data_IF_405727882760
#
_entry.id   IF_405727882760
#
_cell.length_a   1.000
_cell.length_b   1.000
_cell.length_c   1.000
_cell.angle_alpha   90.00
_cell.angle_beta   90.00
_cell.angle_gamma   90.00
#
_symmetry.space_group_name_H-M   'P 1'
#
loop_
_entity.id
_entity.type
_entity.pdbx_description
1 polymer ?
#
# COMPACT_ATOMS: atom_id res chain seq x y z
N UNK A 1 -4.46 -35.05 15.12
CA UNK A 1 -3.58 -34.80 13.61
C UNK A 1 -4.83 -34.39 12.90
N UNK A 2 -5.44 -32.93 13.40
CA UNK A 2 -7.01 -32.27 12.52
C UNK A 2 -6.22 -31.21 10.74
N UNK A 3 -6.49 -32.16 9.81
CA UNK A 3 -6.18 -32.09 9.16
C UNK A 3 -7.39 -30.89 8.42
N UNK A 4 -7.05 -29.35 8.97
CA UNK A 4 -8.08 -28.30 8.32
C UNK A 4 -7.87 -28.27 6.88
N UNK A 5 -8.87 -28.34 6.20
CA UNK A 5 -9.01 -28.16 5.07
C UNK A 5 -8.80 -26.75 4.78
N UNK A 6 -7.97 -26.16 3.50
CA UNK A 6 -7.74 -24.83 3.37
C UNK A 6 -9.25 -24.67 2.55
N UNK A 7 -9.82 -23.42 2.93
CA UNK A 7 -10.90 -23.21 2.06
C UNK A 7 -10.20 -22.97 0.86
N UNK A 8 -10.60 -22.68 -0.16
CA UNK A 8 -9.55 -22.80 -1.46
C UNK A 8 -10.78 -21.89 -1.78
N UNK A 9 -10.51 -20.34 -1.88
CA UNK A 9 -10.87 -19.33 -1.94
C UNK A 9 -11.85 -19.86 -3.54
N UNK A 10 -12.60 -19.15 -4.33
CA UNK A 10 -13.61 -19.00 -4.87
C UNK A 10 -12.56 -18.70 -6.48
N UNK A 11 -11.77 -17.32 -6.14
CA UNK A 11 -10.62 -16.97 -7.29
C UNK A 11 -9.64 -17.54 -7.41
N UNK A 12 -9.27 -18.61 -5.90
CA UNK A 12 -8.06 -19.57 -6.41
C UNK A 12 -8.11 -20.81 -6.59
N UNK A 13 -9.78 -21.11 -7.37
CA UNK A 13 -10.01 -22.19 -8.13
C UNK A 13 -9.99 -21.39 -9.68
N UNK A 14 -10.49 -20.58 -9.54
CA UNK A 14 -11.01 -19.72 -11.05
C UNK A 14 -9.37 -19.43 -11.56
N UNK A 15 -8.72 -18.85 -10.94
CA UNK A 15 -7.49 -18.75 -11.47
C UNK A 15 -6.60 -19.98 -11.91
N UNK A 16 -6.85 -20.97 -11.27
CA UNK A 16 -6.15 -22.37 -11.22
C UNK A 16 -6.57 -23.34 -12.79
N UNK A 17 -7.88 -22.71 -12.93
CA UNK A 17 -8.48 -23.27 -14.34
C UNK A 17 -8.38 -22.15 -15.18
N UNK A 18 -8.13 -20.75 -15.08
CA UNK A 18 -7.92 -20.13 -16.56
C UNK A 18 -6.70 -19.48 -16.23
N UNK A 19 -5.42 -20.88 -15.74
CA UNK A 19 -4.08 -20.24 -15.87
C UNK A 19 -3.27 -19.81 -17.09
N UNK A 20 -3.77 -20.04 -18.87
CA UNK A 20 -3.22 -19.71 -19.46
C UNK A 20 -3.75 -18.08 -19.72
N UNK A 21 -4.90 -17.70 -19.36
CA UNK A 21 -5.17 -16.73 -19.46
C UNK A 21 -4.64 -15.68 -18.22
N UNK A 22 -4.27 -15.98 -17.40
CA UNK A 22 -3.58 -15.50 -16.14
C UNK A 22 -2.06 -15.26 -16.36
N UNK A 23 -1.76 -16.23 -17.42
CA UNK A 23 0.49 -16.22 -17.88
C UNK A 23 -0.10 -14.73 -19.30
N UNK A 24 -1.47 -15.11 -19.82
CA UNK A 24 -1.29 -14.04 -20.87
C UNK A 24 -1.09 -12.58 -20.51
N UNK A 25 -2.21 -11.76 -19.73
CA UNK A 25 -2.54 -10.94 -18.58
C UNK A 25 -1.13 -10.56 -18.06
N UNK A 26 -0.73 -11.31 -16.63
CA UNK A 26 0.54 -11.11 -16.61
C UNK A 26 1.72 -10.80 -17.52
N UNK A 27 2.27 -11.64 -18.93
CA UNK A 27 2.86 -11.37 -19.89
C UNK A 27 2.39 -9.83 -20.59
N UNK A 28 1.12 -9.55 -20.53
CA UNK A 28 1.20 -7.97 -21.63
C UNK A 28 1.27 -7.29 -20.01
N UNK A 29 1.12 -7.19 -19.00
CA UNK A 29 0.99 -6.37 -17.95
C UNK A 29 2.47 -6.19 -17.67
N UNK A 30 3.58 -7.42 -17.96
CA UNK A 30 4.92 -7.03 -17.82
C UNK A 30 5.59 -6.77 -18.82
N UNK A 31 4.83 -6.84 -20.56
CA UNK A 31 5.47 -5.47 -21.13
C UNK A 31 4.84 -4.24 -21.29
N UNK A 32 3.62 -4.15 -21.18
CA UNK A 32 3.22 -2.85 -21.08
C UNK A 32 4.26 -1.86 -19.86
N UNK A 33 4.43 -2.30 -18.89
CA UNK A 33 5.21 -2.07 -17.86
C UNK A 33 6.76 -2.09 -18.47
N UNK A 34 7.46 -2.88 -19.06
CA UNK A 34 8.85 -2.57 -19.33
C UNK A 34 8.33 -1.64 -20.56
N UNK A 35 8.01 -1.50 -21.76
CA UNK A 35 7.32 -0.28 -22.27
C UNK A 35 7.51 1.06 -21.95
N UNK A 36 6.65 1.34 -20.60
CA UNK A 36 6.15 2.23 -20.32
C UNK A 36 7.42 3.04 -19.86
N UNK A 37 8.30 1.98 -18.65
CA UNK A 37 9.58 2.89 -18.42
C UNK A 37 10.69 2.38 -19.29
N UNK A 38 10.37 2.32 -20.36
CA UNK A 38 12.14 2.46 -20.75
C UNK A 38 11.26 3.72 -22.15
N UNK A 39 10.16 3.90 -22.31
CA UNK A 39 10.05 4.86 -22.98
C UNK A 39 9.84 6.24 -22.50
N UNK A 40 9.12 6.39 -21.45
CA UNK A 40 8.84 7.10 -20.21
C UNK A 40 9.50 8.08 -19.15
N UNK A 41 9.85 7.16 -18.76
CA UNK A 41 10.99 7.68 -17.58
C UNK A 41 12.26 8.59 -18.00
N UNK A 42 12.30 9.14 -17.01
CA UNK A 42 13.55 10.09 -16.74
C UNK A 42 14.37 9.62 -15.54
N UNK A 43 15.54 10.18 -15.82
CA UNK A 43 16.72 9.30 -14.88
C UNK A 43 16.08 9.99 -13.79
N UNK A 44 15.69 10.37 -13.06
CA UNK A 44 15.15 10.55 -11.83
C UNK A 44 14.34 9.73 -11.04
N UNK A 45 13.38 9.70 -12.08
CA UNK A 45 12.59 8.10 -11.96
C UNK A 45 13.02 6.38 -11.54
N UNK A 46 14.12 6.89 -12.10
CA UNK A 46 15.15 5.46 -12.59
C UNK A 46 15.89 5.01 -10.93
N UNK A 47 16.55 6.39 -10.49
CA UNK A 47 16.93 6.34 -9.31
C UNK A 47 15.65 6.25 -8.23
N UNK A 48 14.78 6.93 -7.97
CA UNK A 48 13.47 6.44 -7.33
C UNK A 48 13.47 4.85 -6.89
N UNK A 49 13.14 4.56 -8.12
CA UNK A 49 13.17 2.68 -8.52
C UNK A 49 14.06 1.82 -8.17
N UNK A 50 15.17 2.42 -8.30
CA UNK A 50 16.30 1.56 -7.89
C UNK A 50 16.63 1.72 -5.85
N UNK A 51 16.31 3.03 -5.67
CA UNK A 51 16.46 3.07 -4.23
C UNK A 51 15.58 2.32 -3.27
N UNK A 52 14.23 2.44 -4.01
CA UNK A 52 13.01 1.78 -3.30
C UNK A 52 13.00 0.21 -3.32
N UNK A 53 13.95 -0.35 -4.96
CA UNK A 53 14.16 -1.72 -4.92
C UNK A 53 14.68 -2.07 -4.00
N UNK A 54 15.92 -1.57 -4.12
CA UNK A 54 17.15 -1.82 -2.94
C UNK A 54 16.82 -1.81 -1.41
N UNK A 55 15.70 -1.19 -1.02
CA UNK A 55 15.35 -0.99 -0.09
C UNK A 55 14.42 -2.35 0.69
N UNK A 56 13.87 -2.36 -0.82
CA UNK A 56 13.01 -3.83 -0.54
C UNK A 56 13.94 -4.99 -0.34
N UNK A 57 14.79 -5.06 -1.76
CA UNK A 57 15.77 -6.31 -1.30
C UNK A 57 16.63 -6.13 0.01
N UNK A 58 17.11 -5.08 0.87
CA UNK A 58 17.86 -5.33 1.77
C UNK A 58 16.94 -5.80 3.05
N UNK A 59 15.87 -5.40 3.11
CA UNK A 59 14.72 -6.18 3.82
C UNK A 59 14.85 -7.70 3.70
N UNK A 60 14.17 -8.10 2.42
CA UNK A 60 13.99 -9.31 2.38
C UNK A 60 15.17 -10.44 2.36
N UNK A 61 16.28 -9.68 2.04
CA UNK A 61 17.95 -10.34 2.28
C UNK A 61 17.82 -10.68 3.68
N UNK A 62 17.27 -9.50 4.26
CA UNK A 62 17.88 -9.67 5.96
C UNK A 62 16.84 -10.98 6.84
N UNK A 63 15.76 -10.36 5.83
CA UNK A 63 14.65 -11.89 6.38
C UNK A 63 15.02 -13.11 5.90
N UNK A 64 15.96 -13.36 4.75
CA UNK A 64 15.79 -14.57 4.55
C UNK A 64 17.51 -14.95 5.15
N UNK A 65 18.39 -14.29 5.47
CA UNK A 65 19.60 -14.39 6.44
C UNK A 65 19.48 -14.73 7.55
N UNK A 66 18.52 -14.02 8.20
CA UNK A 66 17.84 -14.42 9.49
C UNK A 66 17.42 -15.58 9.86
N UNK A 67 16.61 -16.57 8.72
CA UNK A 67 15.83 -17.64 9.04
C UNK A 67 17.75 -19.07 9.22
N UNK A 68 18.60 -18.47 8.80
CA UNK A 68 19.93 -19.62 9.06
C UNK A 68 20.87 -18.53 9.88
N UNK A 69 20.87 -18.17 10.58
CA UNK A 69 21.71 -17.00 11.91
C UNK A 69 20.59 -16.62 13.23
N UNK A 70 20.64 -16.65 13.99
CA UNK A 70 19.61 -16.56 15.03
C UNK A 70 19.97 -15.03 15.95
N UNK A 71 19.66 -14.41 14.70
CA UNK A 71 20.26 -13.04 15.01
C UNK A 71 19.96 -11.82 13.60
N UNK A 72 18.34 -12.32 13.73
CA UNK A 72 18.18 -11.45 12.49
C UNK A 72 17.61 -10.02 13.65
N UNK A 73 17.80 -9.01 13.66
CA UNK A 73 17.44 -7.89 14.12
C UNK A 73 16.53 -6.65 13.40
N UNK A 74 16.24 -6.95 12.24
CA UNK A 74 15.19 -6.34 11.49
C UNK A 74 13.95 -7.27 11.76
N UNK A 75 14.05 -8.72 11.89
CA UNK A 75 12.72 -9.50 12.36
C UNK A 75 12.13 -9.22 13.32
N UNK A 76 12.76 -8.68 14.39
CA UNK A 76 12.25 -7.86 15.46
C UNK A 76 11.36 -7.11 15.64
N UNK A 77 11.35 -6.41 14.42
CA UNK A 77 10.32 -4.96 13.80
C UNK A 77 9.59 -5.40 13.45
N UNK A 78 8.13 -5.46 13.85
CA UNK A 78 6.98 -6.02 13.18
C UNK A 78 6.66 -4.53 12.34
N UNK A 79 6.74 -3.84 12.31
CA UNK A 79 6.36 -2.38 11.90
C UNK A 79 7.35 -2.45 10.91
N UNK A 80 8.45 -3.05 10.58
CA UNK A 80 9.39 -2.31 9.27
C UNK A 80 8.81 -3.09 7.80
N UNK A 81 7.91 -4.51 8.10
CA UNK A 81 7.13 -4.50 7.11
C UNK A 81 6.13 -3.91 6.44
N UNK A 82 5.77 -3.47 7.55
CA UNK A 82 4.05 -2.46 6.93
C UNK A 82 4.50 -1.18 6.68
N UNK A 83 5.59 -0.80 6.98
CA UNK A 83 6.50 0.55 6.60
C UNK A 83 6.90 0.53 5.42
N UNK A 84 7.70 -0.76 5.27
CA UNK A 84 8.84 -0.96 3.98
C UNK A 84 7.87 -0.96 2.50
N UNK A 85 6.48 -1.82 2.96
CA UNK A 85 5.59 -2.15 1.98
C UNK A 85 5.05 -0.71 1.95
N UNK A 86 4.25 0.39 2.59
CA UNK A 86 3.87 1.88 2.35
C UNK A 86 4.26 2.75 1.60
N UNK A 87 5.72 2.51 1.81
CA UNK A 87 6.98 2.87 1.27
C UNK A 87 7.05 2.67 -0.52
N UNK A 88 7.17 1.48 -0.84
CA UNK A 88 7.03 1.41 -2.17
C UNK A 88 5.98 1.75 -2.37
N UNK A 89 4.36 1.96 -1.42
CA UNK A 89 3.31 2.29 -2.50
C UNK A 89 3.52 3.50 -3.24
N UNK A 90 3.93 4.53 -1.98
CA UNK A 90 3.46 5.82 -2.25
C UNK A 90 4.98 6.37 -3.10
N UNK A 91 5.98 5.70 -3.48
CA UNK A 91 6.95 5.58 -4.56
C UNK A 91 6.69 5.49 -5.88
N UNK A 92 5.71 4.34 -5.66
CA UNK A 92 5.14 4.59 -7.47
C UNK A 92 4.05 5.20 -7.35
N UNK A 93 3.13 5.19 -6.71
CA UNK A 93 1.96 6.04 -6.53
C UNK A 93 1.85 7.38 -6.97
N UNK A 94 2.81 8.01 -6.41
CA UNK A 94 2.76 10.00 -5.51
C UNK A 94 3.94 10.34 -5.44
N UNK A 95 5.45 9.75 -5.81
CA UNK A 95 6.73 10.23 -5.82
C UNK A 95 7.35 10.15 -7.10
N UNK A 96 6.91 9.31 -8.10
CA UNK A 96 7.54 8.85 -9.35
C UNK A 96 6.67 10.08 -10.08
N UNK A 97 5.60 10.08 -10.12
CA UNK A 97 4.91 10.90 -11.43
C UNK A 97 5.09 12.46 -10.67
N UNK A 98 5.10 12.80 -9.54
CA UNK A 98 5.55 14.16 -9.43
C UNK A 98 7.16 14.74 -9.53
N UNK A 99 8.07 13.42 -9.55
CA UNK A 99 9.75 13.51 -9.87
C UNK A 99 10.40 13.58 -11.34
N UNK A 100 8.79 13.38 -12.38
CA UNK A 100 9.12 14.08 -13.50
C UNK A 100 10.01 15.60 -14.15
N UNK A 101 9.49 16.64 -13.58
CA UNK A 101 10.54 17.51 -13.28
C UNK A 101 11.82 17.68 -12.61
N UNK A 102 12.36 16.34 -12.06
CA UNK A 102 13.20 16.29 -10.89
C UNK A 102 12.77 16.50 -9.44
N UNK A 103 14.19 16.74 -8.74
CA UNK A 103 13.57 16.65 -6.94
C UNK A 103 13.25 17.99 -6.43
N UNK A 104 12.85 18.97 -7.35
CA UNK A 104 12.29 20.41 -6.74
C UNK A 104 10.97 20.41 -5.87
N UNK A 105 10.25 19.26 -5.85
CA UNK A 105 9.33 18.72 -5.08
C UNK A 105 9.90 18.66 -3.31
N UNK A 106 10.67 18.39 -3.01
CA UNK A 106 11.29 18.14 -1.87
C UNK A 106 11.34 19.76 -0.95
N UNK A 107 11.41 20.86 -1.55
CA UNK A 107 11.67 22.08 -1.56
C UNK A 107 9.79 22.48 -0.38
N UNK A 108 9.06 21.50 -1.82
CA UNK A 108 7.18 22.10 -1.74
C UNK A 108 6.76 21.71 -0.46
N UNK A 109 6.62 22.21 0.81
CA UNK A 109 5.69 21.80 1.81
C UNK A 109 4.44 21.19 1.18
N UNK A 110 4.05 21.75 0.07
CA UNK A 110 2.52 21.38 -0.07
C UNK A 110 2.37 19.49 -0.74
N UNK A 111 3.89 19.28 -1.27
CA UNK A 111 4.12 18.24 -1.96
C UNK A 111 4.75 17.31 -1.01
N UNK A 112 5.09 17.73 0.00
CA UNK A 112 5.68 17.44 1.38
C UNK A 112 4.39 16.58 2.20
N UNK A 113 3.50 17.22 2.09
CA UNK A 113 2.71 16.59 3.36
C UNK A 113 1.24 16.07 2.21
N UNK A 114 1.17 16.63 0.97
CA UNK A 114 0.53 14.88 -0.14
C UNK A 114 1.10 14.00 0.22
N UNK A 115 2.66 13.70 0.14
CA UNK A 115 3.35 12.32 -0.03
C UNK A 115 3.23 11.63 1.48
N UNK A 116 2.84 12.82 2.49
CA UNK A 116 2.70 12.04 3.85
C UNK A 116 1.55 11.99 4.02
N UNK A 117 0.29 12.12 3.34
CA UNK A 117 -1.33 12.30 3.37
C UNK A 117 -1.18 10.29 3.00
N UNK A 118 -0.65 10.79 1.55
CA UNK A 118 -0.50 9.46 0.55
C UNK A 118 0.40 7.98 1.19
N UNK A 119 1.26 8.32 2.34
CA UNK A 119 2.02 7.68 2.88
C UNK A 119 0.97 7.09 4.18
N UNK A 120 0.28 7.83 4.70
CA UNK A 120 -0.20 7.48 5.93
C UNK A 120 -1.77 6.64 5.24
N UNK A 121 -2.17 6.86 4.36
CA UNK A 121 -3.30 6.39 3.48
C UNK A 121 -2.83 5.04 3.00
N UNK A 122 -1.65 5.11 2.46
CA UNK A 122 -1.05 3.39 1.99
C UNK A 122 -0.61 2.25 3.36
N UNK A 123 -0.09 3.07 4.26
CA UNK A 123 0.21 2.62 5.52
C UNK A 123 -0.77 1.74 6.56
N UNK A 124 -2.33 2.78 6.37
CA UNK A 124 -3.82 2.47 6.64
C UNK A 124 -4.10 1.10 5.99
N UNK A 125 -3.82 0.99 4.34
CA UNK A 125 -4.39 -0.19 4.19
C UNK A 125 -3.12 -1.18 4.42
N UNK A 126 -1.68 -1.19 4.52
CA UNK A 126 -1.23 -2.36 4.77
C UNK A 126 -1.26 -3.05 6.28
N UNK A 127 -1.78 -1.99 7.05
CA UNK A 127 -2.31 -2.56 8.46
C UNK A 127 -3.73 -3.18 8.36
N UNK A 128 -4.39 -3.07 7.73
CA UNK A 128 -6.05 -3.73 7.18
C UNK A 128 -5.84 -5.37 6.74
N UNK A 129 -4.74 -5.16 5.83
CA UNK A 129 -4.40 -6.47 5.02
C UNK A 129 -3.65 -7.39 6.25
N UNK A 130 -2.92 -6.54 6.34
CA UNK A 130 -2.33 -7.51 8.16
C UNK A 130 -3.33 -8.28 9.00
N UNK A 131 -3.88 -7.29 9.70
CA UNK A 131 -5.43 -7.60 10.33
C UNK A 131 -6.11 -8.47 9.93
N UNK A 132 -6.44 -8.80 8.43
CA UNK A 132 -6.89 -9.91 8.01
C UNK A 132 -6.37 -11.27 8.46
N UNK A 133 -4.81 -11.02 7.90
CA UNK A 133 -3.99 -12.06 8.02
C UNK A 133 -3.45 -12.50 8.87
N UNK A 134 -3.70 -11.71 9.89
CA UNK A 134 -3.49 -12.33 11.38
C UNK A 134 -3.43 -13.92 11.96
N UNK A 135 -4.69 -14.61 11.71
CA UNK A 135 -4.67 -16.10 11.85
C UNK A 135 -3.67 -16.79 10.98
N UNK A 136 -3.34 -16.20 9.65
CA UNK A 136 -2.24 -16.78 8.48
C UNK A 136 -1.00 -16.62 9.38
N UNK A 137 -0.72 -15.52 9.87
CA UNK A 137 0.84 -14.95 9.98
C UNK A 137 0.96 -15.70 11.54
N UNK A 138 -0.16 -15.83 12.24
CA UNK A 138 0.43 -16.35 13.86
C UNK A 138 0.50 -17.94 13.28
N UNK A 139 -0.05 -18.41 12.64
CA UNK A 139 0.60 -19.48 12.34
C UNK A 139 2.24 -20.34 11.57
N UNK A 140 2.16 -18.83 11.06
CA UNK A 140 3.90 -18.76 10.20
C UNK A 140 4.85 -18.15 10.98
N UNK A 141 4.55 -17.78 12.01
CA UNK A 141 5.54 -17.09 12.78
C UNK A 141 5.80 -15.72 12.53
N UNK A 142 4.93 -15.12 11.57
CA UNK A 142 5.26 -13.41 11.11
C UNK A 142 4.66 -13.24 11.94
N UNK A 143 5.32 -11.90 12.76
CA UNK A 143 5.34 -10.92 13.48
C UNK A 143 4.54 -9.76 12.83
N UNK A 144 3.45 -9.43 12.91
CA UNK A 144 3.00 -8.14 12.12
C UNK A 144 1.96 -6.89 13.36
N UNK A 145 1.63 -5.91 13.29
CA UNK A 145 1.69 -5.28 14.38
C UNK A 145 0.06 -6.09 15.10
N UNK A 146 -0.84 -6.56 14.27
CA UNK A 146 -1.72 -7.24 14.65
C UNK A 146 -1.82 -8.13 15.46
N UNK A 147 -0.58 -8.94 14.93
CA UNK A 147 -0.17 -10.25 15.78
C UNK A 147 0.36 -10.21 17.27
N UNK A 148 0.92 -9.24 17.54
CA UNK A 148 2.34 -8.39 18.79
C UNK A 148 1.09 -7.68 19.75
N UNK A 149 0.40 -6.67 19.05
CA UNK A 149 -0.23 -5.68 19.61
C UNK A 149 -1.81 -6.21 20.09
N UNK A 150 -2.22 -7.51 19.11
CA UNK A 150 -3.79 -7.67 19.27
C UNK A 150 -4.46 -7.02 18.46
N UNK A 151 -5.74 -7.79 18.40
CA UNK A 151 -6.69 -7.01 17.23
C UNK A 151 -7.13 -5.31 17.86
N UNK A 152 -7.41 -5.47 19.23
CA UNK A 152 -8.09 -3.99 19.73
C UNK A 152 -7.11 -2.74 19.63
N UNK A 153 -5.80 -2.82 20.19
CA UNK A 153 -4.77 -2.19 19.76
C UNK A 153 -4.69 -1.49 18.55
N UNK A 154 -4.76 -2.75 17.41
CA UNK A 154 -4.29 -2.43 16.12
C UNK A 154 -5.70 -1.59 15.75
N UNK A 155 -6.81 -1.77 15.86
CA UNK A 155 -7.79 -1.01 15.52
C UNK A 155 -7.71 0.41 16.26
N UNK A 156 -7.23 0.55 17.38
CA UNK A 156 -7.10 1.92 17.76
C UNK A 156 -6.22 2.81 16.72
N UNK A 157 -4.92 2.15 16.91
CA UNK A 157 -3.74 2.56 15.87
C UNK A 157 -4.30 3.80 14.70
N UNK A 158 -5.34 2.49 14.14
CA UNK A 158 -5.51 2.43 12.64
C UNK A 158 -6.81 3.98 12.64
N UNK A 159 -7.88 3.78 13.57
CA UNK A 159 -8.59 5.24 14.39
C UNK A 159 -7.57 6.45 14.36
N UNK A 160 -6.57 6.40 15.15
CA UNK A 160 -6.08 7.53 15.02
C UNK A 160 -5.26 7.67 13.89
N UNK A 161 -4.83 6.79 12.81
CA UNK A 161 -4.48 7.30 11.26
C UNK A 161 -5.54 7.98 10.76
N UNK A 162 -6.26 7.66 10.61
CA UNK A 162 -7.91 7.80 9.75
C UNK A 162 -7.48 8.99 10.63
N UNK A 163 -7.86 9.69 11.67
CA UNK A 163 -8.17 10.95 12.44
C UNK A 163 -6.94 11.99 12.02
N UNK A 164 -5.78 11.24 11.52
CA UNK A 164 -4.61 12.39 11.31
C UNK A 164 -4.53 12.56 9.83
N UNK A 165 -5.19 11.55 9.01
CA UNK A 165 -5.62 11.79 7.64
C UNK A 165 -6.24 12.91 7.45
N UNK A 166 -7.26 12.88 8.16
CA UNK A 166 -8.84 13.63 8.20
C UNK A 166 -8.19 15.20 8.52
N UNK A 167 -7.81 15.14 9.30
CA UNK A 167 -7.18 16.67 9.95
C UNK A 167 -6.19 17.32 8.78
N UNK A 168 -5.52 16.57 8.19
CA UNK A 168 -4.14 17.07 7.00
C UNK A 168 -4.84 17.24 5.80
N UNK A 169 -6.15 16.15 5.55
CA UNK A 169 -6.96 16.72 4.41
C UNK A 169 -7.51 18.07 4.75
N UNK A 170 -8.24 18.19 6.22
CA UNK A 170 -8.98 19.38 6.23
C UNK A 170 -8.11 20.98 6.18
N UNK A 171 -6.61 20.96 6.49
CA UNK A 171 -5.71 21.92 6.34
C UNK A 171 -4.98 22.01 5.09
N UNK A 172 -4.74 21.04 4.45
CA UNK A 172 -4.14 21.26 2.83
C UNK A 172 -4.43 22.18 2.44
N UNK A 173 -3.95 23.55 1.65
CA UNK A 173 -4.11 24.14 0.81
C UNK A 173 -4.14 23.08 -0.42
N UNK A 174 -4.60 22.82 -1.10
CA UNK A 174 -4.10 21.80 -2.51
C UNK A 174 -4.96 22.44 -4.02
N UNK A 175 -3.72 22.92 -4.49
CA UNK A 175 -4.37 23.55 -5.97
C UNK A 175 -5.25 22.71 -6.71
N UNK A 176 -6.03 23.72 -7.43
CA UNK A 176 -7.51 23.30 -7.72
C UNK A 176 -8.00 22.15 -8.33
N UNK A 177 -7.03 21.31 -9.04
CA UNK A 177 -7.11 19.76 -9.47
C UNK A 177 -7.26 18.54 -8.41
N UNK A 178 -6.35 18.95 -7.86
CA UNK A 178 -6.56 17.82 -6.33
C UNK A 178 -7.54 18.04 -5.14
N UNK A 179 -8.36 19.37 -5.41
CA UNK A 179 -9.73 19.48 -4.73
C UNK A 179 -10.70 18.12 -5.06
N UNK A 180 -11.21 17.84 -5.81
CA UNK A 180 -11.80 16.94 -5.98
C UNK A 180 -11.41 15.17 -5.54
N UNK A 181 -9.86 14.90 -5.84
CA UNK A 181 -9.65 14.05 -4.72
C UNK A 181 -9.48 13.91 -3.53
N UNK A 182 -9.29 15.03 -2.64
CA UNK A 182 -9.36 15.44 -1.46
C UNK A 182 -10.90 15.12 -0.99
N UNK A 183 -11.63 15.64 -1.79
CA UNK A 183 -13.33 15.47 -1.23
C UNK A 183 -13.68 13.83 -1.22
N UNK A 184 -13.31 13.01 -2.36
CA UNK A 184 -13.70 11.55 -2.92
C UNK A 184 -12.54 10.89 -1.40
N UNK A 185 -11.54 11.14 -1.30
CA UNK A 185 -10.85 10.30 -0.11
C UNK A 185 -11.44 10.57 1.18
N UNK A 186 -12.17 11.80 1.56
CA UNK A 186 -12.69 12.21 2.52
C UNK A 186 -13.98 11.49 2.92
N UNK A 187 -14.81 11.27 2.07
CA UNK A 187 -16.11 10.76 2.09
C UNK A 187 -15.92 9.54 2.47
N UNK A 188 -14.99 8.86 1.69
CA UNK A 188 -13.98 7.06 1.60
C UNK A 188 -13.98 7.21 3.22
N UNK A 189 -12.81 7.84 4.07
CA UNK A 189 -12.31 7.73 5.19
C UNK A 189 -13.85 7.85 6.35
N UNK A 190 -14.59 8.79 6.26
CA UNK A 190 -15.91 8.94 6.70
C UNK A 190 -16.85 8.17 6.54
N UNK A 191 -17.07 7.33 5.63
CA UNK A 191 -17.37 5.86 4.99
C UNK A 191 -17.34 4.87 5.80
N UNK A 192 -16.20 5.00 6.24
CA UNK A 192 -15.14 3.93 6.99
C UNK A 192 -15.60 4.08 8.28
N UNK A 193 -15.26 5.60 8.99
CA UNK A 193 -15.06 5.45 10.02
C UNK A 193 -16.54 5.15 10.66
N UNK A 194 -17.58 5.33 10.17
CA UNK A 194 -19.22 4.94 9.93
C UNK A 194 -18.80 3.51 10.03
N UNK A 195 -18.50 2.71 9.64
CA UNK A 195 -18.65 1.05 9.47
C UNK A 195 -18.01 0.59 10.52
N UNK A 196 -18.34 -0.02 11.36
CA UNK A 196 -17.69 -0.21 12.63
C UNK A 196 -17.16 -1.85 12.49
N UNK A 197 -17.15 -2.23 11.71
CA UNK A 197 -17.85 -4.02 11.50
C UNK A 197 -16.72 -4.44 10.70
N UNK A 198 -16.26 -5.40 11.46
CA UNK A 198 -14.63 -6.39 10.98
C UNK A 198 -14.76 -7.29 9.60
N UNK A 199 -16.13 -7.28 9.35
CA UNK A 199 -16.75 -8.26 8.44
C UNK A 199 -16.99 -7.35 7.02
N UNK A 200 -17.02 -6.15 7.45
CA UNK A 200 -16.48 -5.27 6.01
C UNK A 200 -16.02 -4.93 5.95
N UNK A 201 -14.58 -5.18 6.76
CA UNK A 201 -13.24 -4.51 6.45
C UNK A 201 -13.08 -5.39 5.75
N UNK A 202 -12.97 -7.21 5.03
CA UNK A 202 -12.72 -7.87 4.46
C UNK A 202 -13.15 -7.39 3.29
N UNK A 203 -14.78 -7.24 3.14
CA UNK A 203 -15.38 -7.10 1.92
C UNK A 203 -15.21 -5.54 1.17
N UNK A 204 -14.46 -4.24 1.85
CA UNK A 204 -14.18 -3.40 1.92
C UNK A 204 -12.41 -2.89 0.79
N UNK A 205 -12.00 -4.41 1.01
CA UNK A 205 -10.30 -4.52 0.70
C UNK A 205 -10.32 -3.51 -0.66
N UNK A 206 -11.38 -4.22 -1.37
CA UNK A 206 -11.01 -4.03 -2.95
C UNK A 206 -11.22 -2.68 -3.06
N UNK A 207 -12.11 -2.13 -2.27
CA UNK A 207 -12.37 -0.50 -2.42
C UNK A 207 -11.43 0.73 -1.93
N UNK A 208 -10.57 -0.37 -1.28
CA UNK A 208 -9.08 0.86 -0.84
C UNK A 208 -8.03 0.68 -1.80
N UNK A 209 -7.82 -0.67 -2.35
CA UNK A 209 -7.54 -0.72 -3.26
C UNK A 209 -7.54 0.48 -4.91
N UNK A 210 -9.09 0.25 -4.99
CA UNK A 210 -9.71 1.08 -6.03
C UNK A 210 -9.44 3.13 -5.51
N UNK A 211 -9.95 3.06 -4.90
CA UNK A 211 -9.54 4.39 -4.20
C UNK A 211 -7.87 4.96 -4.25
N UNK A 212 -6.58 4.22 -3.90
CA UNK A 212 -5.55 4.61 -4.75
C UNK A 212 -5.58 4.89 -6.53
N UNK A 213 -6.38 3.91 -6.54
CA UNK A 213 -6.11 3.98 -8.37
C UNK A 213 -7.80 4.99 -8.97
N UNK A 214 -8.45 5.00 -8.44
CA UNK A 214 -9.38 6.05 -9.04
C UNK A 214 -8.77 7.41 -8.62
N UNK A 215 -8.03 7.79 -7.38
CA UNK A 215 -7.93 9.09 -7.64
C UNK A 215 -6.98 9.78 -8.28
N UNK A 216 -5.63 8.97 -8.86
CA UNK A 216 -5.00 9.67 -10.19
C UNK A 216 -5.81 9.74 -11.10
N UNK A 217 -6.79 8.96 -11.85
CA UNK A 217 -7.42 8.64 -12.79
C UNK A 217 -8.35 9.88 -12.67
N UNK A 218 -9.01 10.29 -11.59
CA UNK A 218 -9.71 11.48 -11.60
C UNK A 218 -9.14 12.68 -11.77
N UNK A 219 -7.72 12.80 -10.85
CA UNK A 219 -6.96 13.54 -11.37
C UNK A 219 -7.02 14.44 -12.79
N UNK A 220 -6.59 13.14 -13.48
CA UNK A 220 -6.27 13.23 -14.86
C UNK A 220 -7.49 13.62 -16.28
N UNK A 221 -8.75 13.29 -15.68
CA UNK A 221 -9.91 13.80 -16.19
C UNK A 221 -10.47 15.26 -15.77
N UNK A 222 -9.63 15.68 -14.58
CA UNK A 222 -10.31 17.52 -14.43
C UNK A 222 -8.96 18.45 -14.99
N UNK A 223 -7.29 17.56 -15.50
CA UNK A 223 -6.47 18.58 -15.99
C UNK A 223 -6.85 18.77 -17.34
N UNK A 224 -8.03 18.20 -17.80
CA UNK A 224 -7.91 17.99 -19.69
C UNK A 224 -8.92 19.02 -19.64
#
# INVERSE_FOLDING_TARGET
MCYIKEVKSELSAWCRKNTILVYILSGLGLAGSIYIIVDWFTYNQYVILGAIALLCLIYEWNVILSKSVHSGFLRELPFLKSIILALAWVSITSILPISEDGFQWVHDIHCLLFILIRFLTCFLIVILFDFRDVSSDEKTGVRTIPVILGATVTAYIWYVIVLVIVLLLLFIEVHTYFVTIRFVQLIFLLFFLRTRNAITFEASMLLWDGVLIISPLTGLLFSL
#
